data_IF_792677151039
#
_entry.id   IF_792677151039
#
_cell.length_a   1.000
_cell.length_b   1.000
_cell.length_c   1.000
_cell.angle_alpha   90.00
_cell.angle_beta   90.00
_cell.angle_gamma   90.00
#
_symmetry.space_group_name_H-M   'P 1'
#
loop_
_entity.id
_entity.type
_entity.pdbx_description
1 polymer ?
#
# COMPACT_ATOMS: atom_id res chain seq x y z
N UNK A 1 10.29 37.08 -7.29
CA UNK A 1 9.84 36.63 -8.95
C UNK A 1 8.97 35.54 -8.74
N UNK A 2 8.36 35.20 -9.94
CA UNK A 2 7.14 34.47 -10.24
C UNK A 2 7.56 32.71 -10.78
N UNK A 3 6.69 32.00 -10.29
CA UNK A 3 7.50 30.58 -10.47
C UNK A 3 6.96 30.32 -11.99
N UNK A 4 7.78 29.64 -12.59
CA UNK A 4 7.42 28.96 -14.09
C UNK A 4 6.79 27.93 -14.19
N UNK A 5 6.03 27.58 -15.44
CA UNK A 5 4.71 26.39 -15.61
C UNK A 5 5.64 25.57 -16.14
N UNK A 6 7.04 25.32 -16.09
CA UNK A 6 7.50 24.02 -16.92
C UNK A 6 7.43 22.98 -16.18
N UNK A 7 6.85 21.75 -16.48
CA UNK A 7 6.79 20.55 -16.03
C UNK A 7 7.66 19.56 -16.11
N UNK A 8 7.83 18.75 -14.36
CA UNK A 8 8.80 18.01 -14.49
C UNK A 8 8.81 16.81 -15.82
N UNK A 9 10.55 16.75 -16.71
CA UNK A 9 10.60 15.40 -17.46
C UNK A 9 10.76 13.60 -17.17
N UNK A 10 11.11 14.54 -15.88
CA UNK A 10 11.62 13.03 -14.61
C UNK A 10 11.35 13.89 -13.11
N UNK A 11 11.63 12.41 -12.07
CA UNK A 11 10.70 12.53 -10.97
C UNK A 11 11.93 12.88 -10.73
N UNK A 12 11.99 14.51 -9.65
CA UNK A 12 13.15 14.72 -8.76
C UNK A 12 13.77 14.03 -7.73
N UNK A 13 12.26 13.16 -7.29
CA UNK A 13 12.62 12.28 -6.25
C UNK A 13 12.63 10.53 -6.70
N UNK A 14 13.14 10.39 -7.77
CA UNK A 14 12.84 9.06 -8.63
C UNK A 14 13.66 7.63 -7.66
N UNK A 15 14.29 8.33 -6.78
CA UNK A 15 14.67 7.20 -5.59
C UNK A 15 14.13 6.79 -4.56
N UNK A 16 12.69 7.72 -4.22
CA UNK A 16 11.53 7.76 -3.36
C UNK A 16 10.92 6.17 -3.94
N UNK A 17 11.31 5.39 -4.90
CA UNK A 17 10.40 4.21 -5.58
C UNK A 17 11.09 3.01 -4.04
N UNK A 18 12.11 3.62 -3.25
CA UNK A 18 13.15 2.85 -2.28
C UNK A 18 12.41 3.24 -0.70
N UNK A 19 11.48 4.26 -0.38
CA UNK A 19 11.06 4.61 0.34
C UNK A 19 9.74 3.20 1.05
N UNK A 20 9.93 3.24 2.42
CA UNK A 20 8.89 2.56 3.15
C UNK A 20 7.46 3.21 3.97
N UNK A 21 6.68 2.21 3.91
CA UNK A 21 5.36 3.03 4.39
C UNK A 21 4.92 1.89 5.45
N UNK A 22 4.73 2.20 6.60
CA UNK A 22 4.18 1.83 7.90
C UNK A 22 2.84 1.64 8.01
N UNK A 23 1.84 0.57 7.83
CA UNK A 23 0.43 1.01 7.86
C UNK A 23 0.25 -0.04 9.08
N UNK A 24 -0.46 0.61 9.79
CA UNK A 24 -0.72 0.17 11.37
C UNK A 24 -2.54 -0.06 11.48
N UNK A 25 -3.46 -1.29 11.07
CA UNK A 25 -4.63 -1.41 10.85
C UNK A 25 -5.21 -2.07 12.08
N UNK A 26 -6.07 -2.02 12.78
CA UNK A 26 -6.88 -2.69 13.93
C UNK A 26 -8.05 -2.91 13.54
N UNK A 27 -8.32 -3.88 13.38
CA UNK A 27 -9.78 -4.42 13.33
C UNK A 27 -10.74 -5.29 14.46
N UNK A 28 -12.33 -4.44 14.77
CA UNK A 28 -13.13 -5.23 15.59
C UNK A 28 -14.38 -6.03 15.15
N UNK A 29 -15.08 -7.11 15.18
CA UNK A 29 -16.11 -7.53 15.05
C UNK A 29 -16.83 -7.37 16.10
N UNK A 30 -17.15 -6.26 16.41
CA UNK A 30 -17.96 -6.47 17.80
C UNK A 30 -18.89 -7.51 18.63
N UNK A 31 -20.04 -7.49 17.45
CA UNK A 31 -20.92 -8.98 17.45
C UNK A 31 -20.47 -10.45 18.26
N UNK A 32 -19.11 -10.57 17.80
CA UNK A 32 -18.08 -11.55 18.18
C UNK A 32 -16.88 -11.45 19.37
N UNK A 33 -17.24 -10.38 19.82
CA UNK A 33 -16.24 -9.50 20.42
C UNK A 33 -14.76 -9.56 20.31
N UNK A 34 -14.50 -10.01 18.94
CA UNK A 34 -13.28 -10.25 18.32
C UNK A 34 -12.51 -9.29 17.93
N UNK A 35 -11.16 -8.99 17.84
CA UNK A 35 -10.07 -7.68 17.46
C UNK A 35 -9.10 -8.57 17.15
N UNK A 36 -8.50 -7.73 16.11
CA UNK A 36 -7.33 -8.41 15.68
C UNK A 36 -6.01 -6.75 15.01
N UNK A 37 -5.07 -7.33 14.94
CA UNK A 37 -4.09 -6.26 13.99
C UNK A 37 -3.48 -7.14 12.98
N UNK A 38 -3.01 -6.16 12.21
CA UNK A 38 -2.20 -6.70 10.92
C UNK A 38 -0.51 -6.89 11.39
N UNK A 39 -0.42 -6.47 12.82
CA UNK A 39 1.12 -6.41 12.94
C UNK A 39 1.19 -7.95 13.63
N UNK A 40 2.52 -8.57 13.35
CA UNK A 40 1.97 -9.79 13.76
C UNK A 40 2.43 -9.62 15.42
N UNK A 41 2.09 -10.33 16.49
CA UNK A 41 2.29 -10.73 17.65
C UNK A 41 3.12 -11.56 18.16
N UNK A 42 4.71 -10.72 18.32
CA UNK A 42 5.96 -11.54 18.40
C UNK A 42 6.53 -10.63 19.70
N UNK A 43 7.86 -11.23 20.18
CA UNK A 43 8.17 -10.92 21.09
C UNK A 43 9.31 -9.88 20.24
N UNK A 44 9.53 -10.56 19.29
CA UNK A 44 10.86 -10.04 18.29
C UNK A 44 11.10 -9.11 18.21
N UNK A 45 11.41 -8.05 18.97
CA UNK A 45 11.85 -6.33 18.69
C UNK A 45 12.74 -6.35 17.40
N UNK A 46 13.10 -7.29 16.61
CA UNK A 46 13.95 -7.09 15.57
C UNK A 46 13.07 -7.15 14.15
N UNK A 47 11.76 -7.84 14.52
CA UNK A 47 10.85 -7.97 13.19
C UNK A 47 10.33 -6.89 12.27
N UNK A 48 10.05 -5.63 13.01
CA UNK A 48 9.22 -4.39 12.10
C UNK A 48 10.75 -3.86 12.01
N UNK A 49 12.06 -3.94 12.30
CA UNK A 49 13.19 -3.10 11.35
C UNK A 49 14.04 -3.65 10.53
N UNK A 50 13.92 -5.02 10.07
CA UNK A 50 14.24 -5.96 8.58
C UNK A 50 12.91 -6.34 7.92
N UNK A 51 11.60 -6.16 8.45
CA UNK A 51 10.08 -7.22 7.56
C UNK A 51 10.44 -6.06 6.14
N UNK A 52 9.83 -6.40 5.58
CA UNK A 52 9.08 -5.98 4.35
C UNK A 52 7.88 -6.89 3.45
N UNK A 53 7.12 -6.38 3.58
CA UNK A 53 5.47 -6.33 2.95
C UNK A 53 6.14 -7.90 2.04
N UNK A 54 5.48 -8.94 2.04
CA UNK A 54 5.31 -10.18 1.08
C UNK A 54 4.03 -11.13 0.79
N UNK A 55 3.47 -11.36 0.10
CA UNK A 55 2.50 -12.63 0.46
C UNK A 55 2.38 -13.44 1.00
N UNK A 56 4.08 -14.05 1.38
CA UNK A 56 4.07 -15.06 1.88
C UNK A 56 4.43 -14.96 3.90
N UNK A 57 4.74 -13.36 4.14
CA UNK A 57 4.52 -12.47 5.44
C UNK A 57 3.71 -11.89 5.48
N UNK A 58 2.55 -11.53 5.43
CA UNK A 58 1.08 -11.07 5.47
C UNK A 58 1.02 -9.87 6.72
N UNK A 59 1.75 -10.39 7.79
CA UNK A 59 1.64 -9.66 8.74
C UNK A 59 2.87 -8.49 9.19
N UNK A 60 3.95 -8.45 8.40
CA UNK A 60 4.66 -7.61 8.22
C UNK A 60 3.96 -6.46 7.13
N UNK A 61 3.44 -5.08 8.59
CA UNK A 61 3.07 -3.92 7.79
C UNK A 61 3.39 -3.13 7.39
N UNK A 62 4.82 -3.04 6.30
CA UNK A 62 6.14 -2.25 5.90
C UNK A 62 6.41 -2.65 4.71
N UNK A 63 5.87 -1.51 3.91
CA UNK A 63 5.42 -1.83 2.07
C UNK A 63 6.64 -0.72 1.92
N UNK A 64 7.41 -1.17 0.44
CA UNK A 64 8.17 -0.77 -0.32
C UNK A 64 7.53 0.13 -1.30
N UNK A 65 6.94 1.41 -1.93
CA UNK A 65 6.76 2.37 -2.45
C UNK A 65 6.56 1.29 -3.87
N UNK A 66 7.84 1.01 -4.04
CA UNK A 66 8.34 0.73 -5.70
C UNK A 66 7.54 -0.79 -5.70
N UNK A 67 7.24 -1.49 -4.68
CA UNK A 67 6.35 -2.93 -4.75
C UNK A 67 4.72 -2.02 -4.65
N UNK A 68 4.17 -1.65 -3.84
CA UNK A 68 3.12 -1.26 -3.65
C UNK A 68 2.77 -0.57 -5.33
N UNK A 69 3.31 0.40 -6.03
CA UNK A 69 3.15 0.59 -7.86
C UNK A 69 2.96 -0.40 -8.43
N UNK A 70 4.11 -1.27 -8.36
CA UNK A 70 4.29 -2.28 -9.26
C UNK A 70 3.41 -3.37 -9.33
N UNK A 71 2.94 -3.91 -7.69
CA UNK A 71 1.27 -4.67 -7.85
C UNK A 71 0.58 -4.03 -8.76
N UNK A 72 -0.06 -3.28 -8.68
CA UNK A 72 -1.15 -2.39 -9.47
C UNK A 72 -0.80 -2.18 -11.06
N UNK A 73 0.31 -2.75 -11.62
CA UNK A 73 0.54 -3.38 -13.22
C UNK A 73 1.31 -1.86 -13.44
N UNK A 74 1.90 -0.75 -12.25
CA UNK A 74 2.34 0.54 -12.84
C UNK A 74 3.40 0.63 -13.22
N UNK A 75 4.17 1.62 -13.29
CA UNK A 75 5.54 2.04 -13.04
C UNK A 75 5.49 3.17 -12.14
N UNK A 76 6.64 3.16 -10.96
CA UNK A 76 6.73 4.15 -10.35
C UNK A 76 7.43 5.49 -10.94
N UNK A 77 8.51 5.68 -11.80
CA UNK A 77 9.12 6.71 -12.34
C UNK A 77 7.98 7.29 -13.34
N UNK A 78 7.13 6.34 -13.91
CA UNK A 78 5.79 7.64 -14.50
C UNK A 78 5.35 8.24 -14.03
N UNK A 79 4.32 7.91 -12.99
CA UNK A 79 3.27 7.92 -12.20
C UNK A 79 4.51 8.84 -10.96
N UNK A 80 5.69 8.73 -10.74
CA UNK A 80 6.22 9.70 -10.15
C UNK A 80 6.57 11.23 -10.73
N UNK A 81 6.63 11.50 -11.81
CA UNK A 81 6.77 12.55 -12.79
C UNK A 81 5.04 13.61 -12.75
N UNK A 82 4.06 12.50 -12.92
CA UNK A 82 2.76 13.61 -12.98
C UNK A 82 1.84 13.61 -11.59
N UNK A 83 2.56 12.66 -10.88
CA UNK A 83 1.43 12.02 -9.56
C UNK A 83 0.88 11.04 -10.15
N UNK A 84 -0.46 10.56 -9.08
CA UNK A 84 -0.95 9.73 -9.34
C UNK A 84 -1.60 8.96 -8.06
N UNK A 85 -2.94 8.03 -8.11
CA UNK A 85 -3.58 7.98 -6.38
C UNK A 85 -3.07 6.05 -6.65
N UNK A 86 -2.70 6.02 -5.87
CA UNK A 86 -2.83 4.04 -5.16
C UNK A 86 -3.65 3.95 -4.32
N UNK A 87 -4.54 2.69 -4.58
CA UNK A 87 -5.45 2.25 -2.99
C UNK A 87 -4.85 1.22 -2.97
N UNK A 88 -4.61 1.06 -1.43
CA UNK A 88 -4.49 -0.19 -0.77
C UNK A 88 -5.45 -0.79 -0.20
N UNK A 89 -5.87 -1.93 -0.46
CA UNK A 89 -7.35 -2.46 0.44
C UNK A 89 -6.54 -3.58 0.85
N UNK A 90 -6.98 -3.41 2.26
CA UNK A 90 -6.39 -4.66 3.61
C UNK A 90 -8.12 -5.46 3.73
N UNK A 91 -8.07 -5.93 3.55
CA UNK A 91 -9.00 -7.01 3.62
C UNK A 91 -9.39 -7.81 4.65
N UNK A 92 -10.28 -8.15 5.52
CA UNK A 92 -10.49 -9.33 6.67
C UNK A 92 -11.64 -9.93 6.64
N UNK A 93 -11.44 -11.12 5.86
CA UNK A 93 -12.72 -12.14 5.69
C UNK A 93 -12.71 -13.18 6.48
N UNK A 94 -13.03 -13.57 7.55
CA UNK A 94 -12.61 -14.51 8.74
C UNK A 94 -13.45 -15.07 9.21
N UNK A 95 -13.43 -16.31 9.42
CA UNK A 95 -14.16 -17.56 9.84
C UNK A 95 -14.09 -17.63 11.19
N UNK A 96 -14.92 -17.23 12.07
CA UNK A 96 -14.64 -17.19 13.51
C UNK A 96 -15.21 -18.35 14.42
N UNK A 97 -15.45 -19.33 13.43
CA UNK A 97 -15.73 -20.73 13.92
C UNK A 97 -14.57 -21.47 14.19
N UNK A 98 -13.31 -20.97 13.23
CA UNK A 98 -11.89 -21.68 13.42
C UNK A 98 -10.88 -20.85 14.28
N UNK A 99 -10.00 -20.80 14.50
CA UNK A 99 -8.81 -20.52 15.10
C UNK A 99 -8.22 -19.21 14.93
N UNK A 100 -7.89 -18.40 15.64
CA UNK A 100 -7.99 -17.39 15.40
C UNK A 100 -6.88 -16.71 14.32
N UNK A 101 -5.90 -17.45 14.10
CA UNK A 101 -4.83 -17.77 13.51
C UNK A 101 -5.10 -17.92 11.78
N UNK A 102 -6.41 -18.29 11.75
CA UNK A 102 -6.59 -18.13 10.41
C UNK A 102 -7.19 -16.95 9.71
N UNK A 103 -7.55 -16.09 10.82
CA UNK A 103 -7.84 -14.70 10.21
C UNK A 103 -6.61 -13.55 10.33
N UNK A 104 -6.84 -13.25 8.77
CA UNK A 104 -5.38 -12.65 8.59
C UNK A 104 -5.80 -11.57 7.60
N UNK A 105 -5.16 -10.40 7.99
CA UNK A 105 -4.96 -9.52 6.89
C UNK A 105 -4.93 -9.91 5.30
N UNK A 106 -5.71 -9.92 4.06
CA UNK A 106 -5.31 -9.42 2.38
C UNK A 106 -5.15 -8.61 1.86
N UNK A 107 -4.08 -7.96 1.46
CA UNK A 107 -3.69 -6.31 1.03
C UNK A 107 -4.06 -6.78 -0.82
N UNK A 108 -4.79 -6.08 -1.22
CA UNK A 108 -5.17 -6.02 -2.84
C UNK A 108 -4.26 -4.38 -3.46
N UNK A 109 -3.80 -4.17 -4.13
CA UNK A 109 -3.08 -2.57 -4.55
C UNK A 109 -4.41 -2.43 -6.77
N UNK A 110 -4.67 -1.42 -6.11
CA UNK A 110 -5.03 -0.75 -7.23
C UNK A 110 -4.49 0.75 -7.63
N UNK A 111 -4.34 1.06 -8.55
CA UNK A 111 -4.34 2.69 -9.49
C UNK A 111 -5.50 3.39 -9.32
N UNK A 112 -6.15 4.17 -8.85
CA UNK A 112 -7.33 5.23 -8.92
C UNK A 112 -7.59 6.09 -9.74
N UNK A 113 -6.57 6.41 -10.36
CA UNK A 113 -6.45 7.38 -11.21
C UNK A 113 -6.89 7.56 -12.45
N UNK A 114 -7.12 8.34 -13.37
CA UNK A 114 -7.51 8.06 -15.03
C UNK A 114 -6.05 8.35 -15.65
N UNK A 115 -5.22 6.99 -16.57
CA UNK A 115 -4.05 6.97 -16.94
C UNK A 115 -4.22 8.10 -18.46
N UNK A 116 -5.53 8.53 -18.47
CA UNK A 116 -5.45 9.36 -19.74
C UNK A 116 -6.62 10.27 -19.79
N UNK A 117 -6.36 11.20 -18.75
CA UNK A 117 -6.58 12.68 -18.47
C UNK A 117 -6.19 13.30 -19.41
N UNK A 118 -5.18 12.85 -20.52
CA UNK A 118 -4.96 13.72 -21.33
C UNK A 118 -5.66 13.95 -22.34
N UNK A 119 -6.38 13.19 -22.82
CA UNK A 119 -7.12 12.70 -24.31
C UNK A 119 -8.51 12.75 -24.03
N UNK A 120 -8.97 13.52 -22.56
CA UNK A 120 -10.48 13.59 -22.49
C UNK A 120 -11.09 14.96 -23.79
N UNK A 121 -11.37 14.20 -25.07
CA UNK A 121 -11.82 15.39 -26.02
C UNK A 121 -13.35 15.05 -25.73
N UNK A 122 -13.46 16.71 -25.14
CA UNK A 122 -15.04 16.79 -24.73
C UNK A 122 -16.21 16.75 -26.40
N UNK A 123 -16.80 15.58 -26.42
CA UNK A 123 -17.96 15.76 -27.27
C UNK A 123 -18.86 16.56 -26.25
#
# INVERSE_FOLDING_TARGET
>A
PVETRSRPTKPLLGEGTDFTVYIKNFIRFPKFNFSKTNVLDTTDRTFLKSCKFSPENPYCPIFRLGSVVSWTGSNFQEIAVQGGVIGIQIEWDCDLDKAPSECYPRYYFNRLDNRFSGNSISS
#
